data_IF_061552821690
#
_entry.id   IF_061552821690
#
_cell.length_a   1.000
_cell.length_b   1.000
_cell.length_c   1.000
_cell.angle_alpha   90.00
_cell.angle_beta   90.00
_cell.angle_gamma   90.00
#
_symmetry.space_group_name_H-M   'P 1'
#
loop_
_entity.id
_entity.type
_entity.pdbx_description
1 polymer ?
#
# COMPACT_ATOMS: atom_id res chain seq x y z
N UNK A 1 -6.02 -0.70 15.65
CA UNK A 1 -4.91 -0.63 14.41
C UNK A 1 -4.86 1.02 14.46
N UNK A 2 -3.15 1.56 14.19
CA UNK A 2 -3.48 2.67 13.73
C UNK A 2 -4.15 3.70 12.50
N UNK A 3 -4.55 2.58 11.53
CA UNK A 3 -4.96 3.10 10.01
C UNK A 3 -6.77 3.22 11.29
N UNK A 4 -6.86 2.34 11.74
CA UNK A 4 -8.40 2.64 12.54
C UNK A 4 -8.41 4.06 12.99
N UNK A 5 -7.30 4.45 13.80
CA UNK A 5 -7.72 5.80 14.48
C UNK A 5 -7.21 6.69 13.86
N UNK A 6 -6.71 6.30 12.62
CA UNK A 6 -6.65 7.36 11.43
C UNK A 6 -7.95 7.98 10.45
N UNK A 7 -8.60 6.58 10.41
CA UNK A 7 -10.35 6.43 9.75
C UNK A 7 -11.37 7.41 10.78
N UNK A 8 -11.45 7.28 11.93
CA UNK A 8 -11.95 8.02 12.86
C UNK A 8 -11.98 9.24 13.19
N UNK A 9 -10.43 9.88 13.37
CA UNK A 9 -9.99 11.19 13.34
C UNK A 9 -10.71 11.84 11.46
N UNK A 10 -10.00 10.90 11.01
CA UNK A 10 -10.43 12.13 9.46
C UNK A 10 -12.13 12.23 9.16
N UNK A 11 -12.80 11.72 9.78
CA UNK A 11 -14.57 11.64 9.87
C UNK A 11 -14.58 13.48 10.46
N UNK A 12 -13.64 13.55 11.68
CA UNK A 12 -13.82 15.44 12.17
C UNK A 12 -12.99 16.35 11.18
N UNK A 13 -12.66 16.12 10.25
CA UNK A 13 -12.25 17.38 9.18
C UNK A 13 -12.77 17.14 7.85
N UNK A 14 -13.09 18.50 7.15
CA UNK A 14 -13.74 18.38 5.87
C UNK A 14 -12.42 18.52 4.90
N UNK A 15 -11.69 17.35 4.82
CA UNK A 15 -10.54 17.20 4.04
C UNK A 15 -10.65 15.91 3.74
N UNK A 16 -9.60 15.79 2.35
CA UNK A 16 -9.40 14.58 2.23
C UNK A 16 -8.29 13.63 2.68
N UNK A 17 -8.17 12.47 3.11
CA UNK A 17 -7.06 11.97 4.04
C UNK A 17 -6.96 10.85 3.31
N UNK A 18 -5.36 10.71 2.93
CA UNK A 18 -5.11 9.34 2.56
C UNK A 18 -3.83 8.98 3.38
N UNK A 19 -4.21 7.29 3.73
CA UNK A 19 -3.30 6.58 4.59
C UNK A 19 -2.30 5.35 3.33
N UNK A 20 -1.22 5.52 3.62
CA UNK A 20 0.01 5.05 3.24
C UNK A 20 1.15 4.30 4.10
N UNK A 21 1.05 3.42 3.18
CA UNK A 21 2.35 2.47 3.82
C UNK A 21 3.93 3.09 3.37
N UNK A 22 5.01 3.30 4.08
CA UNK A 22 5.65 3.34 3.40
C UNK A 22 6.58 2.36 3.36
N UNK A 23 8.22 3.15 2.70
CA UNK A 23 9.15 1.79 2.51
C UNK A 23 8.88 0.32 3.23
N UNK A 24 8.51 -0.48 2.27
CA UNK A 24 8.65 -1.88 2.13
C UNK A 24 9.71 -2.85 1.86
N UNK A 25 11.02 -3.42 2.22
CA UNK A 25 11.47 -4.06 1.61
C UNK A 25 10.99 -5.85 1.33
N UNK A 26 11.47 -6.27 0.02
CA UNK A 26 11.03 -7.61 -0.56
C UNK A 26 11.15 -8.39 0.51
N UNK A 27 11.61 -9.18 0.99
CA UNK A 27 12.02 -10.03 2.59
C UNK A 27 10.61 -9.50 3.43
N UNK A 28 10.17 -8.36 3.59
CA UNK A 28 8.93 -8.46 4.50
C UNK A 28 7.56 -8.46 3.64
N UNK A 29 7.45 -7.71 2.17
CA UNK A 29 6.37 -7.44 1.41
C UNK A 29 5.28 -8.95 1.57
N UNK A 30 5.96 -10.04 1.74
CA UNK A 30 4.79 -11.30 1.91
C UNK A 30 4.28 -11.20 3.66
N UNK A 31 4.72 -10.90 4.60
CA UNK A 31 4.17 -11.15 5.87
C UNK A 31 3.49 -9.21 6.38
N UNK A 32 3.87 -8.50 5.54
CA UNK A 32 3.22 -7.04 5.71
C UNK A 32 2.46 -6.01 4.88
N UNK A 33 2.76 -6.40 3.25
CA UNK A 33 2.01 -5.45 3.03
C UNK A 33 0.86 -6.76 2.15
N UNK A 34 0.82 -8.40 1.71
CA UNK A 34 -0.33 -8.97 1.56
C UNK A 34 -1.57 -9.30 2.64
N UNK A 35 -1.19 -9.34 3.79
CA UNK A 35 -2.02 -8.84 4.90
C UNK A 35 -3.01 -7.58 4.77
N UNK A 36 -2.37 -6.42 4.84
CA UNK A 36 -3.25 -5.40 4.52
C UNK A 36 -3.93 -5.21 3.26
N UNK A 37 -3.40 -5.69 2.34
CA UNK A 37 -4.41 -5.82 1.26
C UNK A 37 -5.32 -6.92 1.27
N UNK A 38 -5.12 -7.69 1.65
CA UNK A 38 -6.73 -8.77 2.14
C UNK A 38 -7.51 -8.13 3.31
N UNK A 39 -6.98 -7.37 4.20
CA UNK A 39 -7.49 -6.39 5.02
C UNK A 39 -8.53 -5.70 4.16
N UNK A 40 -7.75 -4.69 3.30
CA UNK A 40 -8.69 -3.77 2.51
C UNK A 40 -10.12 -4.62 1.75
N UNK A 41 -9.54 -5.89 0.77
CA UNK A 41 -10.71 -6.63 0.34
C UNK A 41 -11.53 -7.04 1.20
N UNK A 42 -11.18 -7.63 2.54
CA UNK A 42 -12.19 -8.02 3.64
C UNK A 42 -13.57 -6.74 3.49
N UNK A 43 -12.35 -5.79 4.19
CA UNK A 43 -13.48 -4.49 3.99
C UNK A 43 -14.54 -4.11 3.13
N UNK A 44 -13.78 -3.75 1.58
CA UNK A 44 -14.72 -3.74 0.55
C UNK A 44 -15.62 -4.78 0.40
N UNK A 45 -15.98 -5.98 1.11
CA UNK A 45 -16.82 -6.79 1.00
C UNK A 45 -17.92 -6.87 2.01
N UNK A 46 -17.44 -5.78 2.90
CA UNK A 46 -19.05 -5.73 3.99
C UNK A 46 -18.94 -4.18 3.61
N UNK A 47 -18.96 -3.45 1.96
CA UNK A 47 -19.29 -2.04 2.05
C UNK A 47 -18.70 -1.18 2.19
N UNK A 48 -16.96 -1.41 3.27
CA UNK A 48 -16.70 0.01 3.53
C UNK A 48 -15.83 0.64 2.52
N UNK A 49 -14.81 1.15 2.96
CA UNK A 49 -13.98 2.17 2.13
C UNK A 49 -12.68 1.19 2.67
N UNK A 50 -11.50 1.61 1.56
CA UNK A 50 -10.22 0.72 1.70
C UNK A 50 -9.45 1.42 3.08
N UNK A 51 -9.10 0.48 3.54
CA UNK A 51 -8.27 0.63 4.60
C UNK A 51 -7.05 0.98 4.59
N UNK A 52 -6.31 1.39 3.43
CA UNK A 52 -5.28 1.62 2.95
C UNK A 52 -5.42 2.13 1.48
N UNK A 53 -5.04 3.48 0.97
CA UNK A 53 -5.21 4.12 -0.03
C UNK A 53 -4.22 3.73 -1.14
N UNK A 54 -2.85 3.46 -0.84
CA UNK A 54 -1.55 3.25 -1.20
C UNK A 54 -0.35 2.60 -0.14
N UNK A 55 0.26 1.81 -1.22
CA UNK A 55 1.75 1.06 -0.36
C UNK A 55 2.74 1.05 -0.67
N UNK A 56 3.58 1.21 -0.64
CA UNK A 56 5.15 1.47 -1.14
C UNK A 56 5.69 0.01 -1.01
N UNK A 57 6.20 -0.47 -2.24
CA UNK A 57 7.33 -1.73 -2.24
C UNK A 57 8.51 -0.95 -2.62
N UNK A 58 9.34 -1.24 -1.89
CA UNK A 58 10.70 -0.64 -1.84
C UNK A 58 11.99 -1.77 -2.19
N UNK A 59 11.87 -2.37 -3.20
CA UNK A 59 12.60 -3.52 -3.90
C UNK A 59 14.03 -2.88 -4.80
N UNK A 60 14.50 -1.90 -4.30
CA UNK A 60 15.41 -0.96 -4.51
C UNK A 60 16.95 -1.93 -4.28
N UNK A 61 16.97 -2.97 -3.98
CA UNK A 61 18.08 -3.73 -3.03
C UNK A 61 18.17 -4.42 -4.61
N UNK A 62 17.06 -4.78 -5.67
CA UNK A 62 17.21 -6.08 -6.40
C UNK A 62 17.74 -5.20 -7.63
N UNK A 63 17.91 -6.23 -8.58
CA UNK A 63 18.41 -6.04 -9.93
C UNK A 63 16.77 -4.85 -10.80
N UNK A 64 16.89 -4.49 -10.87
CA UNK A 64 15.75 -3.59 -12.15
C UNK A 64 14.81 -4.87 -12.61
N UNK A 65 15.01 -5.86 -13.44
CA UNK A 65 14.52 -6.93 -13.54
C UNK A 65 13.34 -7.26 -12.84
N UNK A 66 14.22 -7.60 -11.63
CA UNK A 66 13.80 -8.36 -10.31
C UNK A 66 12.55 -7.38 -9.68
N UNK A 67 13.03 -6.19 -9.66
CA UNK A 67 11.96 -5.00 -8.77
C UNK A 67 10.93 -5.15 -9.81
N UNK A 68 11.04 -5.01 -11.40
CA UNK A 68 9.81 -4.54 -12.08
C UNK A 68 8.84 -5.92 -11.89
N UNK A 69 9.73 -7.31 -11.96
CA UNK A 69 8.51 -8.32 -11.74
C UNK A 69 7.70 -8.59 -10.43
N UNK A 70 8.44 -8.36 -9.34
CA UNK A 70 7.86 -8.29 -8.31
C UNK A 70 6.65 -6.74 -8.02
N UNK A 71 7.25 -6.05 -8.45
CA UNK A 71 6.50 -4.35 -8.33
C UNK A 71 4.94 -4.98 -9.12
N UNK A 72 5.17 -5.16 -10.62
CA UNK A 72 3.97 -5.71 -11.73
C UNK A 72 3.42 -6.75 -10.73
N UNK A 73 3.79 -7.67 -9.70
CA UNK A 73 2.41 -8.83 -9.00
C UNK A 73 1.97 -7.82 -8.25
N UNK A 74 2.80 -6.73 -7.10
CA UNK A 74 2.34 -6.33 -6.27
C UNK A 74 0.80 -4.87 -6.82
N UNK A 75 1.40 -4.52 -7.79
CA UNK A 75 0.36 -3.34 -8.92
C UNK A 75 -1.08 -4.19 -9.16
N UNK A 76 -0.95 -5.90 -9.80
CA UNK A 76 -2.11 -6.12 -9.96
C UNK A 76 -2.73 -6.52 -8.34
N UNK A 77 -2.30 -6.83 -7.25
CA UNK A 77 -3.56 -7.05 -6.13
C UNK A 77 -3.44 -5.97 -5.58
N UNK A 78 -2.99 -4.38 -5.69
CA UNK A 78 -3.39 -3.55 -5.31
C UNK A 78 -4.73 -3.26 -6.47
N UNK A 79 -4.42 -2.97 -7.55
CA UNK A 79 -5.58 -2.79 -8.78
C UNK A 79 -6.74 -3.22 -8.23
N UNK A 80 -6.88 -4.46 -8.24
CA UNK A 80 -8.25 -5.72 -7.90
C UNK A 80 -9.20 -4.90 -6.53
N UNK A 81 -8.58 -3.87 -5.80
CA UNK A 81 -9.07 -3.35 -4.63
C UNK A 81 -9.25 -1.90 -4.78
N UNK A 82 -8.49 -1.10 -6.07
CA UNK A 82 -8.38 0.22 -6.34
C UNK A 82 -7.76 0.84 -5.01
N UNK A 83 -6.06 0.30 -5.12
CA UNK A 83 -5.80 1.54 -3.75
C UNK A 83 -4.45 1.43 -5.62
N UNK A 84 -4.03 2.61 -5.08
CA UNK A 84 -2.91 3.06 -5.74
C UNK A 84 -1.73 2.45 -5.27
N UNK A 85 -0.78 1.71 -6.12
CA UNK A 85 0.47 1.57 -5.51
C UNK A 85 1.69 2.33 -5.83
N UNK A 86 2.42 2.86 -5.18
CA UNK A 86 3.78 3.71 -5.25
C UNK A 86 4.84 2.60 -5.79
N UNK A 87 5.28 2.58 -7.12
CA UNK A 87 6.28 2.16 -7.10
C UNK A 87 7.43 3.07 -7.36
N UNK A 88 9.08 2.98 -6.76
CA UNK A 88 9.87 3.90 -6.98
C UNK A 88 10.59 4.45 -5.65
N UNK A 89 11.59 4.35 -5.68
CA UNK A 89 12.78 4.70 -4.60
C UNK A 89 12.90 5.85 -5.34
N UNK A 90 12.27 7.46 -4.72
CA UNK A 90 12.65 8.48 -5.10
C UNK A 90 13.59 8.86 -4.04
N UNK A 91 14.98 8.03 -4.19
CA UNK A 91 16.04 8.18 -4.21
C UNK A 91 16.43 9.92 -4.40
N UNK A 92 16.46 10.93 -3.78
CA UNK A 92 16.75 12.22 -4.36
C UNK A 92 18.50 11.89 -4.48
N UNK A 93 19.12 11.83 -5.90
CA UNK A 93 20.40 11.80 -6.31
C UNK A 93 21.02 13.00 -5.81
N UNK A 94 21.45 13.59 -4.48
CA UNK A 94 22.44 14.61 -4.58
C UNK A 94 23.38 15.03 -6.12
#
# INVERSE_FOLDING_TARGET
MLAEAAHTLAQQYDVLIAINTDHCPPDKAEDFLKPLIRATAERRSRGETNLFQNHMLDASNLSLDDNMAISQEYLRMCAEHEIVPLGGSWRCRR
#
